data_IF_922625189334
#
_entry.id   IF_922625189334
#
_cell.length_a   1.000
_cell.length_b   1.000
_cell.length_c   1.000
_cell.angle_alpha   90.00
_cell.angle_beta   90.00
_cell.angle_gamma   90.00
#
_symmetry.space_group_name_H-M   'P 1'
#
loop_
_entity.id
_entity.type
_entity.pdbx_description
1 polymer ?
#
# COMPACT_ATOMS: atom_id res chain seq x y z
N UNK A 1 -10.76 4.10 -13.35
CA UNK A 1 -10.68 4.37 -13.22
C UNK A 1 -11.76 5.16 -12.91
N UNK A 2 -12.12 4.93 -13.28
CA UNK A 2 -12.48 4.81 -12.66
C UNK A 2 -13.10 5.46 -11.83
N UNK A 3 -12.34 5.66 -11.73
CA UNK A 3 -12.54 6.24 -11.43
C UNK A 3 -12.33 6.75 -10.70
N UNK A 4 -11.86 7.03 -11.02
CA UNK A 4 -11.72 8.24 -10.95
C UNK A 4 -12.39 9.00 -11.06
N UNK A 5 -12.67 8.94 -11.47
CA UNK A 5 -13.66 9.43 -11.87
C UNK A 5 -14.47 10.51 -11.48
N UNK A 6 -14.62 9.97 -11.06
CA UNK A 6 -15.35 10.34 -10.71
C UNK A 6 -14.94 11.44 -9.50
N UNK A 7 -14.26 11.26 -9.20
CA UNK A 7 -14.23 11.81 -8.54
C UNK A 7 -14.10 13.34 -9.30
N UNK A 8 -13.70 13.71 -9.98
CA UNK A 8 -14.11 14.20 -10.42
C UNK A 8 -15.22 15.32 -10.07
N UNK A 9 -15.92 14.59 -10.06
CA UNK A 9 -17.13 15.28 -9.24
C UNK A 9 -16.45 16.01 -8.63
N UNK A 10 -16.49 16.07 -8.36
CA UNK A 10 -16.23 16.99 -7.17
C UNK A 10 -15.73 18.01 -7.73
N UNK A 11 -15.70 18.49 -8.32
CA UNK A 11 -15.44 19.34 -8.17
C UNK A 11 -15.98 20.33 -8.69
N UNK A 12 -16.51 19.91 -8.94
CA UNK A 12 -17.31 20.70 -8.91
C UNK A 12 -17.30 21.19 -8.41
N UNK A 13 -17.50 21.55 -8.45
CA UNK A 13 -18.33 22.15 -8.02
C UNK A 13 -18.12 22.62 -7.47
N UNK A 14 -17.58 22.74 -7.46
CA UNK A 14 -17.53 23.34 -6.90
C UNK A 14 -17.25 24.16 -6.79
N UNK A 15 -17.14 23.98 -6.89
CA UNK A 15 -16.65 25.39 -6.56
C UNK A 15 -16.58 26.18 -6.32
N UNK A 16 -17.00 26.31 -6.61
CA UNK A 16 -16.98 26.86 -6.21
C UNK A 16 -16.92 27.43 -5.97
N UNK A 17 -16.93 28.21 -5.85
CA UNK A 17 -17.01 28.63 -5.86
C UNK A 17 -16.42 29.01 -4.63
N UNK A 18 -16.72 29.01 -4.38
CA UNK A 18 -16.02 30.06 -4.17
C UNK A 18 -15.62 30.14 -3.24
N UNK A 19 -15.12 30.26 -3.29
CA UNK A 19 -14.45 30.00 -3.04
C UNK A 19 -13.44 30.70 -2.84
N UNK A 20 -13.77 30.87 -2.92
CA UNK A 20 -12.75 31.71 -2.10
C UNK A 20 -11.49 31.33 -1.63
N UNK A 21 -11.58 31.33 -0.92
CA UNK A 21 -10.61 31.03 -0.07
C UNK A 21 -9.80 30.05 -0.45
N UNK A 22 -8.42 30.51 -0.38
CA UNK A 22 -7.40 29.51 -0.71
C UNK A 22 -7.58 28.08 0.24
N UNK A 23 -7.51 28.70 1.65
CA UNK A 23 -7.75 27.21 2.41
C UNK A 23 -8.34 26.34 2.34
N UNK A 24 -9.76 26.60 1.26
CA UNK A 24 -10.41 25.38 0.93
C UNK A 24 -9.81 24.52 -0.48
N UNK A 25 -8.69 24.93 -0.59
CA UNK A 25 -8.01 23.84 -1.86
C UNK A 25 -8.58 22.55 -1.10
N UNK A 26 -8.68 21.53 -1.73
CA UNK A 26 -8.60 20.03 -1.35
C UNK A 26 -7.30 19.50 -1.38
N UNK A 27 -6.40 20.79 -1.68
CA UNK A 27 -4.29 19.86 -1.67
C UNK A 27 -4.32 19.55 -0.33
N UNK A 28 -3.89 18.49 -0.08
CA UNK A 28 -3.65 17.90 1.37
C UNK A 28 -1.85 17.36 1.29
N UNK A 29 -1.36 17.47 1.99
CA UNK A 29 0.22 17.00 2.09
C UNK A 29 0.33 16.47 3.32
N UNK A 30 1.13 15.40 3.03
CA UNK A 30 1.21 14.16 4.53
C UNK A 30 1.66 14.85 5.83
N UNK A 31 1.27 14.56 6.80
CA UNK A 31 0.80 14.85 7.92
C UNK A 31 2.47 13.87 8.44
N UNK A 32 3.50 14.77 9.10
CA UNK A 32 4.38 14.45 9.61
C UNK A 32 5.39 13.69 8.48
N UNK A 33 5.58 14.08 7.92
CA UNK A 33 6.71 14.20 6.91
C UNK A 33 6.04 13.61 5.09
N UNK A 34 6.43 12.11 4.95
CA UNK A 34 6.35 11.50 3.40
C UNK A 34 5.07 10.52 4.04
N UNK A 35 4.23 10.12 3.02
CA UNK A 35 3.48 9.10 2.42
C UNK A 35 4.23 8.55 1.51
N UNK A 36 3.91 6.84 1.53
CA UNK A 36 4.56 6.11 0.78
C UNK A 36 3.67 5.13 0.28
N UNK A 37 3.13 4.84 -0.94
CA UNK A 37 2.73 3.63 -1.12
C UNK A 37 2.49 2.85 -2.12
N UNK A 38 2.41 1.36 -1.77
CA UNK A 38 3.55 0.46 -2.95
C UNK A 38 2.38 -0.44 -3.10
N UNK A 39 2.09 -0.05 -4.55
CA UNK A 39 0.56 -0.72 -5.62
C UNK A 39 1.14 -2.17 -5.83
N UNK A 40 0.05 -2.88 -5.31
CA UNK A 40 0.49 -4.80 -5.67
C UNK A 40 -0.71 -4.92 -6.80
N UNK A 41 -0.22 -5.52 -7.34
CA UNK A 41 -1.35 -5.73 -8.70
C UNK A 41 -1.46 -7.37 -8.59
N UNK A 42 -2.38 -8.03 -8.10
CA UNK A 42 -2.12 -9.87 -7.75
C UNK A 42 -3.07 -10.04 -8.70
N UNK A 43 -2.96 -11.37 -8.93
CA UNK A 43 -3.88 -12.32 -9.71
C UNK A 43 -4.74 -13.08 -9.13
N UNK A 44 -5.83 -12.63 -9.87
CA UNK A 44 -7.51 -13.01 -8.85
C UNK A 44 -7.60 -14.49 -8.28
N UNK A 45 -6.20 -15.20 -9.31
CA UNK A 45 -6.50 -16.91 -8.79
C UNK A 45 -5.48 -16.73 -7.55
N UNK A 46 -4.81 -15.83 -7.41
CA UNK A 46 -3.84 -15.69 -6.04
C UNK A 46 -4.06 -15.37 -5.16
N UNK A 47 -4.97 -14.35 -4.83
CA UNK A 47 -5.68 -13.40 -4.10
C UNK A 47 -5.54 -13.81 -2.45
N UNK A 48 -6.31 -14.76 -2.33
CA UNK A 48 -6.15 -15.71 -1.22
C UNK A 48 -5.41 -15.60 -0.47
N UNK A 49 -3.89 -16.58 -1.34
CA UNK A 49 -2.85 -16.98 -1.29
C UNK A 49 -1.92 -15.12 -0.80
N UNK A 50 -2.38 -14.33 -1.36
CA UNK A 50 -1.70 -12.83 -1.37
C UNK A 50 -2.28 -12.60 0.51
N UNK A 51 -3.44 -12.40 0.01
CA UNK A 51 -3.90 -12.20 1.80
C UNK A 51 -3.35 -12.85 2.67
N UNK A 52 -3.51 -14.52 2.84
CA UNK A 52 -3.19 -15.01 3.77
C UNK A 52 -1.30 -15.03 4.19
N UNK A 53 -0.82 -14.62 3.17
CA UNK A 53 0.73 -14.45 3.29
C UNK A 53 0.89 -12.97 3.79
N UNK A 54 0.05 -11.99 3.54
CA UNK A 54 0.62 -10.50 4.23
C UNK A 54 -0.44 -10.16 5.41
N UNK A 55 -1.38 -11.34 6.17
CA UNK A 55 -1.78 -11.21 7.33
C UNK A 55 -0.85 -11.68 8.42
N UNK A 56 -0.85 -13.13 7.88
CA UNK A 56 0.03 -14.13 8.83
C UNK A 56 1.33 -14.17 9.07
N UNK A 57 2.10 -13.75 7.93
CA UNK A 57 3.51 -13.77 8.09
C UNK A 57 4.12 -12.98 8.06
N UNK A 58 3.88 -11.71 6.68
CA UNK A 58 4.15 -10.16 6.25
C UNK A 58 3.74 -9.39 7.75
N UNK A 59 2.82 -8.96 7.80
CA UNK A 59 2.73 -7.98 8.87
C UNK A 59 2.65 -8.34 10.31
N UNK A 60 3.15 -9.86 10.68
CA UNK A 60 3.44 -10.12 12.06
C UNK A 60 4.97 -9.94 12.06
N UNK A 61 5.33 -10.36 10.79
CA UNK A 61 7.05 -10.31 11.07
C UNK A 61 7.37 -8.83 10.96
N UNK A 62 6.79 -7.73 10.68
CA UNK A 62 6.62 -6.19 10.45
C UNK A 62 6.90 -6.04 11.85
N UNK A 63 5.75 -6.49 12.45
CA UNK A 63 5.36 -5.62 14.05
C UNK A 63 6.74 -6.74 14.76
N UNK A 64 7.11 -7.55 14.76
CA UNK A 64 8.10 -8.37 15.70
C UNK A 64 9.23 -7.48 15.50
N UNK A 65 9.70 -6.99 14.06
CA UNK A 65 10.71 -6.45 13.90
C UNK A 65 10.66 -4.99 14.19
N UNK A 66 10.38 -4.26 14.14
CA UNK A 66 9.92 -2.86 14.22
C UNK A 66 8.31 -2.12 14.16
N UNK A 67 8.31 -2.01 15.71
CA UNK A 67 6.75 -1.38 16.32
C UNK A 67 6.25 0.10 15.48
N UNK A 68 7.00 0.64 15.34
CA UNK A 68 6.89 2.11 14.88
C UNK A 68 6.62 1.67 13.31
N UNK A 69 7.49 0.93 12.69
CA UNK A 69 7.34 0.88 11.17
C UNK A 69 5.79 0.19 10.94
N UNK A 70 5.61 -0.90 11.63
CA UNK A 70 4.27 -1.43 11.70
C UNK A 70 2.91 -0.44 12.11
N UNK A 71 3.33 0.42 13.00
CA UNK A 71 2.48 1.42 13.64
C UNK A 71 2.01 2.54 11.93
N UNK A 72 2.84 2.81 11.42
CA UNK A 72 2.80 3.37 10.15
C UNK A 72 2.31 3.05 9.13
N UNK A 73 2.08 1.55 8.99
CA UNK A 73 1.87 1.17 8.34
C UNK A 73 -0.02 0.22 8.01
N UNK A 74 -0.42 0.19 6.70
CA UNK A 74 -1.71 -0.14 6.34
C UNK A 74 -1.60 -0.89 5.32
N UNK A 75 -2.82 -1.75 5.27
CA UNK A 75 -2.96 -2.53 3.97
C UNK A 75 -4.14 -2.74 3.93
N UNK A 76 -4.29 -2.34 2.44
CA UNK A 76 -5.33 -2.27 2.27
C UNK A 76 -6.24 -3.38 1.27
N UNK A 77 -6.90 -4.20 0.86
CA UNK A 77 -7.89 -5.00 0.58
C UNK A 77 -8.87 -4.17 -0.40
N UNK A 78 -8.68 -4.59 -1.69
CA UNK A 78 -9.99 -4.21 -2.80
C UNK A 78 -11.56 -4.51 -2.43
N UNK A 79 -12.17 -3.87 -2.89
CA UNK A 79 -13.67 -4.51 -3.32
C UNK A 79 -13.90 -5.21 -4.16
N UNK A 80 -13.16 -4.96 -5.29
CA UNK A 80 -13.79 -5.38 -6.77
C UNK A 80 -12.35 -5.36 -7.80
N UNK A 81 -12.70 -6.09 -8.47
CA UNK A 81 -11.44 -6.73 -9.45
C UNK A 81 -11.60 -5.44 -10.63
N UNK A 82 -9.81 -5.44 -11.11
CA UNK A 82 -10.17 -4.27 -11.84
C UNK A 82 -10.51 -4.79 -13.47
N UNK A 83 -10.62 -3.94 -13.95
CA UNK A 83 -11.30 -3.71 -15.70
C UNK A 83 -10.31 -5.12 -16.01
N UNK A 84 -9.17 -5.33 -15.90
CA UNK A 84 -8.06 -6.34 -16.68
C UNK A 84 -8.20 -8.04 -15.10
N UNK A 85 -9.07 -7.64 -14.69
CA UNK A 85 -9.81 -8.98 -13.67
C UNK A 85 -8.21 -9.21 -12.57
N UNK A 86 -7.61 -8.23 -12.34
CA UNK A 86 -6.79 -8.17 -11.37
C UNK A 86 -7.12 -7.75 -9.83
N UNK A 87 -6.30 -7.85 -9.17
CA UNK A 87 -6.67 -6.95 -7.80
C UNK A 87 -5.88 -6.33 -7.92
N UNK A 88 -6.35 -4.79 -7.33
CA UNK A 88 -5.17 -3.72 -6.35
C UNK A 88 -5.10 -3.70 -5.11
N UNK A 89 -3.77 -4.00 -4.41
CA UNK A 89 -3.46 -4.27 -3.06
C UNK A 89 -2.88 -3.11 -2.91
N UNK A 90 -3.06 -2.90 -1.55
CA UNK A 90 -1.79 -1.47 -1.14
C UNK A 90 -1.49 -1.94 0.39
N UNK A 91 -0.24 -1.30 0.32
CA UNK A 91 0.20 -0.79 1.62
C UNK A 91 0.60 0.78 1.74
N UNK A 92 0.29 1.29 2.67
CA UNK A 92 0.61 2.79 2.54
C UNK A 92 1.29 3.16 3.95
N UNK A 93 2.54 4.00 3.94
CA UNK A 93 3.39 3.89 5.03
C UNK A 93 2.56 5.64 5.16
N UNK A 94 2.47 5.84 6.08
CA UNK A 94 1.98 7.12 6.53
C UNK A 94 2.15 6.98 7.96
N UNK A 95 3.10 8.07 8.83
CA UNK A 95 4.45 8.49 8.11
C UNK A 95 5.24 7.61 7.40
N UNK A 96 5.87 7.59 6.45
CA UNK A 96 6.84 6.45 6.07
C UNK A 96 8.25 7.33 6.80
N UNK A 97 8.60 6.35 7.36
CA UNK A 97 10.26 6.68 8.51
C UNK A 97 11.13 6.42 7.63
N UNK A 98 11.79 7.27 6.87
CA UNK A 98 12.57 7.37 6.02
C UNK A 98 13.80 7.10 6.41
N UNK A 99 14.30 6.86 8.10
CA UNK A 99 15.43 5.67 8.59
C UNK A 99 15.37 4.42 8.75
N UNK A 100 14.24 4.06 8.96
CA UNK A 100 13.82 2.91 9.14
C UNK A 100 13.51 1.79 8.09
N UNK A 101 13.70 0.72 8.26
CA UNK A 101 13.70 -0.47 6.74
C UNK A 101 12.31 -1.25 6.67
N UNK A 102 11.59 -0.87 5.48
CA UNK A 102 10.78 -1.41 5.40
C UNK A 102 10.35 -2.40 4.39
N UNK A 103 11.78 -2.81 3.94
CA UNK A 103 12.15 -4.08 2.86
C UNK A 103 11.95 -5.04 3.68
N UNK A 104 10.12 -5.81 2.98
CA UNK A 104 9.92 -6.90 3.77
C UNK A 104 10.58 -8.23 3.73
N UNK A 105 11.23 -8.46 2.39
CA UNK A 105 12.30 -9.54 2.22
C UNK A 105 13.29 -9.66 3.04
N UNK A 106 14.48 -8.29 3.63
CA UNK A 106 14.82 -8.22 5.01
C UNK A 106 14.20 -8.38 6.25
N UNK A 107 13.16 -8.09 6.28
CA UNK A 107 11.92 -8.48 7.54
C UNK A 107 12.05 -9.81 7.62
N UNK A 108 11.71 -10.74 6.71
CA UNK A 108 11.59 -12.06 6.29
C UNK A 108 13.05 -12.69 7.58
N UNK A 109 14.09 -12.27 6.51
CA UNK A 109 15.18 -12.94 6.72
C UNK A 109 15.49 -12.91 8.29
N UNK A 110 15.36 -12.07 8.72
CA UNK A 110 15.57 -11.42 10.28
C UNK A 110 14.80 -12.37 10.82
N UNK A 111 13.77 -12.33 10.68
CA UNK A 111 12.54 -13.14 11.27
C UNK A 111 12.54 -14.52 11.69
N UNK A 112 13.03 -15.15 9.94
CA UNK A 112 12.69 -16.41 9.68
C UNK A 112 14.11 -16.83 9.09
N UNK A 113 14.63 -16.42 9.13
CA UNK A 113 16.15 -17.14 8.50
C UNK A 113 16.08 -17.03 6.64
N UNK A 114 17.23 -17.14 6.67
CA UNK A 114 17.03 -16.83 4.54
C UNK A 114 16.39 -17.66 3.83
N UNK A 115 16.23 -19.04 4.29
CA UNK A 115 15.72 -19.98 3.43
C UNK A 115 14.28 -20.08 3.81
N UNK A 116 13.40 -19.88 4.58
CA UNK A 116 12.15 -19.84 5.02
C UNK A 116 11.51 -18.23 4.56
N UNK A 117 12.43 -16.75 4.57
CA UNK A 117 12.40 -15.73 3.96
C UNK A 117 12.42 -15.92 2.05
N UNK A 118 12.92 -16.90 2.07
CA UNK A 118 12.75 -16.99 0.30
C UNK A 118 11.65 -17.80 0.30
N UNK A 119 11.47 -18.75 0.45
CA UNK A 119 10.17 -19.30 0.61
C UNK A 119 8.83 -18.80 0.68
N UNK A 120 8.80 -18.00 1.68
CA UNK A 120 7.92 -17.27 1.71
C UNK A 120 7.62 -16.22 0.52
N UNK A 121 8.96 -15.02 0.36
CA UNK A 121 8.98 -13.93 -0.54
C UNK A 121 8.56 -14.60 -1.99
N UNK A 122 9.43 -15.56 -2.48
CA UNK A 122 8.90 -16.39 -3.39
C UNK A 122 7.54 -16.56 -3.31
N UNK A 123 7.03 -16.91 -2.94
CA UNK A 123 5.52 -17.05 -2.62
C UNK A 123 4.53 -16.42 -2.92
N UNK A 124 5.16 -15.26 -2.02
CA UNK A 124 3.98 -13.61 -2.12
C UNK A 124 4.16 -13.05 -3.81
N UNK A 125 6.06 -13.15 -3.85
CA UNK A 125 5.94 -12.22 -5.49
C UNK A 125 5.60 -13.30 -6.78
N UNK A 126 4.91 -14.34 -6.75
CA UNK A 126 4.23 -15.30 -7.20
C UNK A 126 2.58 -15.08 -8.02
N UNK A 127 2.21 -13.88 -6.54
CA UNK A 127 0.41 -13.41 -6.76
C UNK A 127 0.80 -12.19 -7.44
N UNK A 128 1.82 -12.03 -7.87
CA UNK A 128 2.14 -10.33 -8.54
C UNK A 128 1.33 -10.91 -10.20
N UNK A 129 0.75 -9.92 -10.18
CA UNK A 129 0.97 -9.93 -12.30
C UNK A 129 1.61 -8.75 -12.71
N UNK A 130 2.30 -7.93 -12.03
CA UNK A 130 2.87 -6.95 -12.55
C UNK A 130 3.43 -6.50 -11.23
N UNK A 131 5.02 -5.80 -11.69
CA UNK A 131 5.87 -5.93 -10.61
C UNK A 131 4.99 -4.48 -9.80
N UNK A 132 5.51 -4.57 -8.84
CA UNK A 132 5.24 -3.55 -7.71
C UNK A 132 5.29 -1.78 -7.90
N UNK A 133 4.24 -1.15 -7.75
CA UNK A 133 4.36 0.11 -7.70
C UNK A 133 4.99 0.92 -6.88
N UNK A 134 5.77 1.79 -6.66
CA UNK A 134 6.03 2.52 -5.16
C UNK A 134 5.69 3.77 -5.56
N UNK A 135 5.05 4.68 -5.01
CA UNK A 135 4.93 6.13 -5.30
C UNK A 135 5.10 7.01 -3.81
N UNK A 136 5.57 7.63 -3.85
CA UNK A 136 5.91 8.71 -2.62
C UNK A 136 5.17 10.21 -2.66
N UNK A 137 4.84 10.52 -1.92
CA UNK A 137 3.93 11.93 -1.08
C UNK A 137 4.10 12.53 0.04
N UNK A 138 4.31 14.27 -0.55
CA UNK A 138 4.59 14.83 0.27
C UNK A 138 4.17 15.44 1.04
#
# INVERSE_FOLDING_TARGET
MYGCVSLSIGNRSIASEENKNVNDSNTVYSQNGKTMVAINYILPQRAGQCEMLTKTIIMPAMKREDGEVFKSLKFLVPEEQNEDGNLTYMFIADPYLEEKNYDIFEVLVSQYGRTRAEEYFDRWISCFAYEQEVISFR
#
